data_IF_975818345158
#
_entry.id   IF_975818345158
#
_cell.length_a   1.000
_cell.length_b   1.000
_cell.length_c   1.000
_cell.angle_alpha   90.00
_cell.angle_beta   90.00
_cell.angle_gamma   90.00
#
_symmetry.space_group_name_H-M   'P 1'
#
loop_
_entity.id
_entity.type
_entity.pdbx_description
1 polymer ?
#
# COMPACT_ATOMS: atom_id res chain seq x y z
N UNK A 1 14.28 30.41 45.46
CA UNK A 1 15.20 29.98 44.64
C UNK A 1 15.05 28.38 44.53
N UNK A 2 14.90 27.32 45.61
CA UNK A 2 15.07 25.90 45.42
C UNK A 2 13.59 25.63 44.66
N UNK A 3 12.19 26.05 45.09
CA UNK A 3 10.86 25.38 45.18
C UNK A 3 11.25 26.07 43.35
N UNK A 4 11.60 26.97 43.30
CA UNK A 4 11.55 27.65 41.56
C UNK A 4 12.28 26.69 40.35
N UNK A 5 13.29 26.14 41.04
CA UNK A 5 14.06 25.08 40.02
C UNK A 5 13.72 23.65 40.23
N UNK A 6 13.24 23.41 41.07
CA UNK A 6 12.23 22.50 41.30
C UNK A 6 10.88 22.18 40.53
N UNK A 7 10.10 22.96 40.50
CA UNK A 7 9.26 23.42 39.18
C UNK A 7 9.49 23.66 38.16
N UNK A 8 10.60 23.96 37.45
CA UNK A 8 11.37 24.29 36.06
C UNK A 8 11.85 22.75 35.74
N UNK A 9 12.29 22.05 36.86
CA UNK A 9 12.91 20.75 36.02
C UNK A 9 11.86 19.74 36.16
N UNK A 10 10.43 19.92 36.99
CA UNK A 10 9.48 19.05 36.52
C UNK A 10 8.33 19.44 35.83
N UNK A 11 8.77 20.66 35.00
CA UNK A 11 7.92 21.55 33.97
C UNK A 11 8.85 20.54 32.52
N UNK A 12 10.19 20.46 32.86
CA UNK A 12 10.94 20.26 31.78
C UNK A 12 10.37 18.89 30.92
N UNK A 13 10.55 18.34 32.78
CA UNK A 13 10.00 16.70 32.36
C UNK A 13 9.15 16.42 31.86
N UNK A 14 7.67 17.05 32.16
CA UNK A 14 6.90 16.88 31.54
C UNK A 14 6.65 17.50 30.13
N UNK A 15 7.05 18.63 30.13
CA UNK A 15 7.71 18.63 28.68
C UNK A 15 8.29 17.80 27.34
N UNK A 16 9.25 17.33 28.37
CA UNK A 16 10.25 16.02 27.44
C UNK A 16 9.34 14.96 27.60
N UNK A 17 8.56 14.65 28.11
CA UNK A 17 7.65 13.56 28.45
C UNK A 17 6.61 13.25 27.62
N UNK A 18 6.49 14.33 27.11
CA UNK A 18 4.73 14.83 25.93
C UNK A 18 5.43 15.07 25.01
N UNK A 19 6.79 15.42 24.35
CA UNK A 19 7.29 15.71 23.60
C UNK A 19 7.89 13.94 22.80
N UNK A 20 8.03 12.98 23.97
CA UNK A 20 8.40 11.73 23.51
C UNK A 20 7.24 11.03 22.95
N UNK A 21 6.15 11.30 23.98
CA UNK A 21 5.14 10.52 23.57
C UNK A 21 4.55 11.14 22.23
N UNK A 22 4.45 12.23 21.49
CA UNK A 22 4.20 12.87 20.60
C UNK A 22 4.96 11.78 19.52
N UNK A 23 6.12 12.20 19.68
CA UNK A 23 7.55 11.42 18.60
C UNK A 23 6.76 9.54 18.57
N UNK A 24 7.05 9.31 19.66
CA UNK A 24 6.00 8.07 19.24
C UNK A 24 4.90 8.21 18.38
N UNK A 25 3.80 8.40 18.96
CA UNK A 25 2.53 8.34 18.27
C UNK A 25 2.80 8.88 17.03
N UNK A 26 3.80 9.66 16.47
CA UNK A 26 4.32 10.36 14.82
C UNK A 26 4.36 9.04 14.27
N UNK A 27 5.34 8.53 14.46
CA UNK A 27 6.33 7.55 14.33
C UNK A 27 5.03 6.23 13.82
N UNK A 28 4.73 6.14 15.34
CA UNK A 28 3.92 4.57 14.83
C UNK A 28 2.88 5.36 13.76
N UNK A 29 1.99 6.44 13.55
CA UNK A 29 1.26 6.89 12.15
C UNK A 29 2.25 6.83 10.82
N UNK A 30 3.15 7.33 10.95
CA UNK A 30 4.26 7.11 9.89
C UNK A 30 4.83 6.02 8.95
N UNK A 31 4.58 4.91 10.21
CA UNK A 31 4.85 3.64 9.87
C UNK A 31 3.62 2.98 9.84
N UNK A 32 2.30 3.29 10.15
CA UNK A 32 1.01 2.74 9.64
C UNK A 32 0.87 3.19 7.94
N UNK A 33 0.74 4.30 7.98
CA UNK A 33 0.84 4.86 6.20
C UNK A 33 2.18 4.45 5.25
N UNK A 34 3.51 4.14 5.95
CA UNK A 34 4.07 3.68 4.56
C UNK A 34 3.89 2.02 4.89
N UNK A 35 3.39 1.28 5.32
CA UNK A 35 3.25 0.00 5.24
C UNK A 35 1.88 -0.25 4.85
N UNK A 36 0.89 0.97 4.67
CA UNK A 36 -0.13 0.59 3.70
C UNK A 36 0.20 1.20 2.49
N UNK A 37 0.79 2.00 2.32
CA UNK A 37 1.62 3.01 0.43
C UNK A 37 2.12 1.55 0.25
N UNK A 38 3.25 1.03 0.52
CA UNK A 38 3.59 -0.69 0.67
C UNK A 38 2.82 -1.80 0.35
N UNK A 39 1.82 -1.83 1.05
CA UNK A 39 0.46 -3.04 0.84
C UNK A 39 -0.29 -2.49 -0.68
N UNK A 40 -0.46 -1.00 -1.11
CA UNK A 40 -1.22 -0.15 -1.92
C UNK A 40 -0.03 -1.10 -3.53
N UNK A 41 1.16 -0.65 -3.01
CA UNK A 41 2.09 -0.61 -4.54
C UNK A 41 2.22 -2.01 -5.02
N UNK A 42 2.76 -2.99 -3.88
CA UNK A 42 2.43 -4.60 -4.23
C UNK A 42 1.37 -4.68 -4.59
N UNK A 43 -0.58 -4.56 -4.31
CA UNK A 43 -1.23 -4.51 -4.62
C UNK A 43 -1.46 -4.37 -6.25
N UNK A 44 -0.89 -2.96 -7.04
CA UNK A 44 -0.72 -2.81 -7.84
C UNK A 44 0.26 -3.34 -8.88
N UNK A 45 1.37 -3.65 -8.25
CA UNK A 45 2.19 -4.76 -9.43
C UNK A 45 1.70 -6.60 -9.42
N UNK A 46 0.78 -6.44 -8.10
CA UNK A 46 0.25 -7.98 -8.42
C UNK A 46 -0.50 -8.19 -9.81
N UNK A 47 -1.51 -6.76 -9.59
CA UNK A 47 -2.40 -6.95 -10.50
C UNK A 47 -2.03 -6.82 -11.79
N UNK A 48 -0.60 -5.92 -12.20
CA UNK A 48 -0.03 -5.78 -13.10
C UNK A 48 0.25 -7.10 -13.81
N UNK A 49 1.04 -7.61 -12.78
CA UNK A 49 1.36 -8.90 -13.47
C UNK A 49 0.63 -9.85 -13.73
N UNK A 50 -0.41 -10.05 -12.99
CA UNK A 50 -1.91 -10.96 -13.50
C UNK A 50 -2.04 -10.50 -14.58
N UNK A 51 -2.08 -9.22 -14.94
CA UNK A 51 -2.95 -9.02 -16.48
C UNK A 51 -1.85 -9.14 -17.45
N UNK A 52 -0.67 -8.94 -17.64
CA UNK A 52 0.19 -10.01 -17.97
C UNK A 52 0.47 -11.19 -18.49
N UNK A 53 0.22 -11.98 -17.05
CA UNK A 53 -0.16 -13.56 -16.98
C UNK A 53 -1.66 -14.06 -17.94
N UNK A 54 -2.89 -13.29 -17.93
CA UNK A 54 -3.80 -13.52 -18.51
C UNK A 54 -3.60 -13.21 -19.84
N UNK A 55 -2.95 -12.12 -20.52
CA UNK A 55 -2.46 -11.77 -21.83
C UNK A 55 -1.82 -12.97 -22.58
N UNK A 56 -0.62 -13.65 -22.01
CA UNK A 56 0.27 -14.50 -22.46
C UNK A 56 -0.84 -15.95 -22.43
N UNK A 57 -1.70 -16.39 -21.21
CA UNK A 57 -2.52 -17.48 -21.39
C UNK A 57 -3.89 -17.30 -22.71
N UNK A 58 -3.70 -16.20 -23.11
CA UNK A 58 -4.48 -16.09 -24.35
C UNK A 58 -3.26 -15.45 -25.55
N UNK A 59 -2.64 -17.09 -25.43
CA UNK A 59 -1.59 -17.49 -26.78
C UNK A 59 -2.32 -17.06 -28.15
N UNK A 60 -1.79 -16.75 -28.82
CA UNK A 60 -1.97 -17.03 -30.15
C UNK A 60 -2.93 -17.86 -30.74
N UNK A 61 -2.33 -19.30 -30.20
CA UNK A 61 -3.32 -20.35 -30.22
C UNK A 61 -4.83 -20.40 -29.76
N UNK A 62 -5.14 -19.84 -28.31
CA UNK A 62 -6.71 -19.45 -28.16
C UNK A 62 -7.46 -18.68 -28.67
N UNK A 63 -6.61 -17.48 -29.27
CA UNK A 63 -7.08 -15.70 -29.66
C UNK A 63 -7.28 -16.48 -31.07
N UNK A 64 -6.63 -17.22 -31.80
CA UNK A 64 -7.27 -17.70 -33.31
C UNK A 64 -7.74 -18.99 -33.11
N UNK A 65 -8.54 -19.90 -32.03
CA UNK A 65 -9.48 -20.75 -32.21
C UNK A 65 -10.58 -19.93 -31.63
N UNK A 66 -10.46 -18.39 -30.78
CA UNK A 66 -11.48 -17.54 -30.59
C UNK A 66 -12.52 -17.24 -31.86
N UNK A 67 -11.80 -16.59 -32.70
CA UNK A 67 -11.50 -16.11 -34.04
C UNK A 67 -12.51 -17.19 -35.19
N UNK A 68 -11.52 -18.23 -34.96
CA UNK A 68 -12.44 -19.11 -35.82
C UNK A 68 -13.70 -20.09 -35.45
N UNK A 69 -14.03 -19.85 -34.08
CA UNK A 69 -15.50 -20.28 -33.44
C UNK A 69 -16.24 -19.27 -33.66
N UNK A 70 -15.85 -17.67 -34.04
CA UNK A 70 -17.02 -16.64 -34.12
C UNK A 70 -16.71 -16.73 -35.50
N UNK A 71 -16.29 -16.90 -36.79
CA UNK A 71 -15.97 -17.13 -37.71
C UNK A 71 -17.27 -18.52 -38.30
N UNK A 72 -17.06 -18.83 -37.91
CA UNK A 72 -17.89 -20.53 -37.91
C UNK A 72 -19.26 -20.31 -37.57
N UNK A 73 -19.52 -19.68 -36.13
CA UNK A 73 -20.89 -18.94 -35.71
C UNK A 73 -21.27 -18.35 -36.75
N UNK A 74 -21.13 -16.87 -37.21
CA UNK A 74 -21.02 -16.39 -38.57
C UNK A 74 -21.64 -16.55 -39.31
N UNK A 75 -20.96 -17.70 -40.03
CA UNK A 75 -20.67 -18.60 -41.19
C UNK A 75 -22.30 -19.22 -41.05
N UNK A 76 -22.75 -19.78 -39.84
CA UNK A 76 -23.54 -20.75 -39.59
C UNK A 76 -25.27 -19.76 -39.35
N UNK A 77 -25.01 -18.20 -39.71
CA UNK A 77 -26.23 -17.46 -39.25
C UNK A 77 -26.72 -17.09 -40.82
#
# INVERSE_FOLDING_TARGET
AAIQSEEMLKEASAQAAAMKAKAESDIAQEKRKAVNEIKNEIGDIAMEIAGKVIEREISEEDHTKLIDEFIANVGEA
#
